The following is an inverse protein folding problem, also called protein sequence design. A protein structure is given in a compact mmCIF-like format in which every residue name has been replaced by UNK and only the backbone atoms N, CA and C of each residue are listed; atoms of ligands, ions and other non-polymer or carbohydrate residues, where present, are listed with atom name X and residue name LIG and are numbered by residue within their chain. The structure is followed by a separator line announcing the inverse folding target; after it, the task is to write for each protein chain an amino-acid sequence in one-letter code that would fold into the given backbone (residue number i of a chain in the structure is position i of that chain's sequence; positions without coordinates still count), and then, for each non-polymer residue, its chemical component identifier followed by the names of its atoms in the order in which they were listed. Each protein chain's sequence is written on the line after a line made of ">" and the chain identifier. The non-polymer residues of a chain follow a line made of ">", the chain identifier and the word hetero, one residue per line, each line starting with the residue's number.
data_IF_881519074156
#
_entry.id   IF_881519074156
#
_cell.length_a   1.000
_cell.length_b   1.000
_cell.length_c   1.000
_cell.angle_alpha   90.00
_cell.angle_beta   90.00
_cell.angle_gamma   90.00
#
_symmetry.space_group_name_H-M   'P 1'
#
loop_
_entity.id
_entity.type
_entity.pdbx_description
1 polymer ?
#
# COMPACT_ATOMS: atom_id res chain seq x y z
N UNK A 1 -15.61 0.24 -12.86
CA UNK A 1 -15.80 1.47 -11.46
C UNK A 1 -16.26 0.50 -10.39
N UNK A 2 -16.05 1.27 -8.93
CA UNK A 2 -16.28 0.33 -7.61
C UNK A 2 -17.37 0.58 -7.15
N UNK A 3 -18.74 1.35 -7.69
CA UNK A 3 -19.99 1.59 -7.47
C UNK A 3 -19.94 2.56 -6.73
N UNK A 4 -21.33 3.12 -5.80
CA UNK A 4 -21.25 4.06 -4.68
C UNK A 4 -21.62 3.63 -3.15
N UNK A 5 -21.45 2.48 -2.72
CA UNK A 5 -21.60 1.74 -1.82
C UNK A 5 -20.42 1.61 -1.17
N UNK A 6 -19.74 2.81 -0.51
CA UNK A 6 -18.92 3.01 0.53
C UNK A 6 -19.28 3.69 1.53
N UNK A 7 -18.55 3.61 2.91
CA UNK A 7 -18.28 4.47 3.87
C UNK A 7 -17.32 5.76 3.50
N UNK A 8 -17.86 6.89 3.96
CA UNK A 8 -16.76 8.01 3.82
C UNK A 8 -16.14 8.44 5.41
N UNK A 9 -14.94 8.71 5.71
CA UNK A 9 -14.03 9.35 6.50
C UNK A 9 -13.31 10.25 6.21
N UNK A 10 -12.73 11.57 6.92
CA UNK A 10 -11.35 12.20 6.34
C UNK A 10 -10.25 11.98 7.53
N UNK A 11 -9.26 11.87 6.64
CA UNK A 11 -8.12 11.63 7.56
C UNK A 11 -7.57 13.55 7.31
N UNK A 12 -7.02 14.25 8.60
CA UNK A 12 -6.37 15.70 8.58
C UNK A 12 -5.19 15.39 8.30
N UNK A 13 -4.40 15.84 7.50
CA UNK A 13 -3.00 15.88 6.93
C UNK A 13 -2.05 16.76 7.99
N UNK A 14 -2.07 16.45 9.43
CA UNK A 14 -1.44 17.80 10.40
C UNK A 14 0.37 17.22 9.81
N UNK A 15 0.83 16.63 9.21
CA UNK A 15 2.33 16.22 9.30
C UNK A 15 2.46 16.80 8.05
N UNK A 16 1.42 17.23 6.98
CA UNK A 16 1.97 17.58 5.52
C UNK A 16 2.27 16.67 4.91
N UNK A 17 2.05 16.07 4.72
CA UNK A 17 2.64 14.05 4.09
C UNK A 17 1.87 14.23 2.46
N UNK A 18 1.03 14.26 2.40
CA UNK A 18 0.07 14.77 1.00
C UNK A 18 0.38 16.08 0.60
N UNK A 19 0.47 17.35 1.78
CA UNK A 19 -0.08 18.53 1.48
C UNK A 19 -1.46 19.00 1.14
N UNK A 20 -2.57 18.18 1.38
CA UNK A 20 -3.95 17.90 1.97
C UNK A 20 -4.79 17.70 2.41
N UNK A 21 -5.59 17.64 3.44
CA UNK A 21 -6.68 16.46 3.89
C UNK A 21 -7.23 15.28 2.57
N UNK A 22 -7.41 14.37 2.98
CA UNK A 22 -7.43 13.06 2.16
C UNK A 22 -9.76 12.56 2.40
N UNK A 23 -9.93 12.06 1.91
CA UNK A 23 -11.13 11.86 1.72
C UNK A 23 -11.10 10.17 1.56
N UNK A 24 -11.11 9.12 2.49
CA UNK A 24 -11.04 7.47 2.24
C UNK A 24 -12.59 7.23 1.88
N UNK A 25 -12.44 6.00 1.21
CA UNK A 25 -13.70 5.59 1.05
C UNK A 25 -13.26 3.91 1.19
N UNK A 26 -14.43 3.38 2.18
CA UNK A 26 -14.08 2.47 2.35
C UNK A 26 -15.23 1.35 1.31
N UNK A 27 -14.48 0.59 0.84
CA UNK A 27 -15.72 -0.77 0.01
C UNK A 27 -15.78 -1.76 0.93
N UNK A 28 -17.30 -1.95 0.86
CA UNK A 28 -17.75 -3.10 1.80
C UNK A 28 -16.82 -4.59 1.59
N UNK A 29 -16.03 -4.64 0.31
CA UNK A 29 -15.30 -5.49 -0.31
C UNK A 29 -13.58 -5.79 -0.01
N UNK A 30 -13.37 -4.71 0.94
CA UNK A 30 -12.50 -4.68 1.60
C UNK A 30 -11.28 -3.72 0.62
N UNK A 31 -11.80 -2.85 -0.15
CA UNK A 31 -10.70 -1.82 -0.91
C UNK A 31 -11.19 -0.32 -0.21
N UNK A 32 -9.89 -0.04 -0.48
CA UNK A 32 -10.23 1.37 0.51
C UNK A 32 -9.99 2.47 -0.58
N UNK A 33 -9.96 3.28 -0.96
CA UNK A 33 -9.28 4.60 -1.60
C UNK A 33 -9.13 6.02 -1.24
N UNK A 34 -8.11 6.72 -1.28
CA UNK A 34 -7.53 7.53 -0.48
C UNK A 34 -7.38 8.74 -1.66
N UNK A 35 -8.32 9.94 -1.40
CA UNK A 35 -8.52 10.71 -2.13
C UNK A 35 -8.29 11.96 -1.85
N UNK A 36 -7.11 13.08 -2.60
CA UNK A 36 -6.72 14.45 -2.16
C UNK A 36 -8.36 15.27 -1.88
N UNK A 37 -8.79 15.65 -0.73
CA UNK A 37 -10.00 16.62 -0.80
C UNK A 37 -9.93 17.78 -1.53
N UNK A 38 -8.93 18.62 -1.62
CA UNK A 38 -8.91 19.60 -2.57
C UNK A 38 -8.81 19.24 -4.39
N UNK A 39 -7.88 18.57 -4.36
CA UNK A 39 -7.33 18.20 -6.02
C UNK A 39 -8.44 17.18 -6.36
N UNK A 40 -8.96 16.19 -5.46
CA UNK A 40 -9.72 15.25 -6.05
C UNK A 40 -8.52 14.13 -6.57
N UNK A 41 -7.87 13.92 -6.85
CA UNK A 41 -6.54 13.01 -6.89
C UNK A 41 -6.37 11.67 -5.81
N UNK A 42 -6.74 10.58 -6.73
CA UNK A 42 -6.45 9.22 -5.90
C UNK A 42 -5.13 9.38 -5.24
N UNK A 43 -4.70 9.32 -4.14
CA UNK A 43 -3.24 9.54 -3.44
C UNK A 43 -2.35 7.75 -2.53
N UNK A 44 -3.70 7.17 -2.07
CA UNK A 44 -3.74 5.61 -2.00
C UNK A 44 -4.81 5.11 -2.40
N UNK A 45 -4.20 3.74 -2.52
CA UNK A 45 -5.20 2.71 -2.69
C UNK A 45 -4.87 1.30 -1.66
N UNK A 46 -5.63 0.91 -0.94
CA UNK A 46 -5.45 -0.27 -0.05
C UNK A 46 -6.07 -1.03 -0.58
N UNK A 47 -5.88 -2.86 -0.32
CA UNK A 47 -6.94 -3.57 -0.58
C UNK A 47 -6.37 -4.50 0.26
N UNK A 48 -7.30 -5.62 1.39
CA UNK A 48 -7.72 -6.24 2.55
C UNK A 48 -8.07 -7.32 2.16
N UNK A 49 -8.92 -7.66 0.24
CA UNK A 49 -9.21 -8.42 0.07
C UNK A 49 -8.41 -9.03 -0.97
N UNK A 50 -8.66 -10.90 -1.14
CA UNK A 50 -8.10 -11.38 -2.31
C UNK A 50 -8.67 -11.02 -3.52
N UNK A 51 -9.78 -11.03 -3.42
CA UNK A 51 -10.59 -10.54 -5.36
C UNK A 51 -10.12 -9.19 -5.62
N UNK A 52 -9.35 -8.59 -4.87
CA UNK A 52 -8.04 -7.74 -5.58
C UNK A 52 -6.79 -8.08 -5.72
N UNK A 53 -5.92 -7.94 -7.32
CA UNK A 53 -4.75 -8.38 -7.43
C UNK A 53 -3.98 -7.09 -8.28
N UNK A 54 -2.55 -7.31 -7.93
CA UNK A 54 -1.75 -6.91 -8.90
C UNK A 54 -1.70 -6.83 -9.93
N UNK A 55 -1.03 -6.22 -11.24
CA UNK A 55 -1.08 -6.73 -12.31
C UNK A 55 -0.21 -8.55 -12.66
N UNK A 56 0.61 -7.86 -11.69
CA UNK A 56 1.75 -9.21 -11.65
C UNK A 56 0.92 -10.64 -10.80
N UNK A 57 -0.48 -10.74 -10.44
CA UNK A 57 -1.35 -11.67 -10.10
C UNK A 57 -1.08 -12.13 -8.27
N UNK A 58 -0.11 -11.35 -7.54
CA UNK A 58 -0.75 -11.29 -6.16
C UNK A 58 -1.60 -10.85 -5.42
N UNK A 59 -2.01 -11.44 -4.69
CA UNK A 59 -3.11 -10.96 -3.80
C UNK A 59 -3.08 -11.17 -2.53
N UNK A 60 -3.67 -10.39 -1.58
CA UNK A 60 -4.17 -10.91 0.05
C UNK A 60 -4.12 -12.24 -0.01
N UNK A 61 -3.44 -13.00 1.22
CA UNK A 61 -3.08 -14.69 1.05
C UNK A 61 -1.98 -15.02 0.46
N UNK A 62 -1.06 -14.63 -0.50
CA UNK A 62 0.09 -14.96 -1.13
C UNK A 62 1.02 -14.83 -0.28
N UNK A 63 1.89 -15.76 -0.05
CA UNK A 63 3.08 -15.51 0.67
C UNK A 63 4.21 -14.69 0.76
N UNK A 64 5.07 -14.20 1.62
CA UNK A 64 6.37 -13.28 1.12
C UNK A 64 7.21 -13.81 0.22
N UNK A 65 7.53 -15.27 0.36
CA UNK A 65 8.20 -15.95 -0.76
C UNK A 65 7.80 -15.65 -2.10
N UNK A 66 6.39 -15.93 -2.41
CA UNK A 66 5.83 -15.53 -3.47
C UNK A 66 5.87 -14.31 -3.93
N UNK A 67 5.78 -13.06 -3.00
CA UNK A 67 6.04 -11.60 -3.81
C UNK A 67 7.15 -11.37 -3.95
N UNK A 68 8.26 -11.99 -3.55
CA UNK A 68 9.89 -11.80 -3.40
C UNK A 68 10.01 -12.58 -4.73
N UNK A 69 9.93 -13.35 -4.78
CA UNK A 69 10.23 -14.26 -6.14
C UNK A 69 9.35 -13.48 -7.57
N UNK A 70 8.18 -13.24 -7.34
CA UNK A 70 7.33 -12.25 -8.31
C UNK A 70 8.01 -10.58 -8.31
N UNK A 71 8.46 -9.92 -7.85
CA UNK A 71 8.89 -8.57 -7.71
C UNK A 71 10.12 -8.22 -7.77
N UNK A 72 10.93 -8.82 -6.47
CA UNK A 72 12.26 -8.34 -6.66
C UNK A 72 13.47 -8.49 -8.55
N UNK A 73 12.67 -9.52 -8.58
CA UNK A 73 13.45 -9.58 -10.50
C UNK A 73 12.96 -8.51 -11.19
N UNK A 74 12.09 -7.59 -10.86
CA UNK A 74 11.22 -6.34 -11.43
C UNK A 74 11.70 -5.05 -11.20
N UNK A 75 11.45 -5.30 -9.62
CA UNK A 75 11.67 -3.75 -9.03
C UNK A 75 12.26 -3.64 -7.74
N UNK A 76 13.38 -2.72 -8.03
CA UNK A 76 13.86 -2.23 -6.89
C UNK A 76 12.74 -2.29 -5.46
N UNK A 77 13.76 -2.61 -4.29
CA UNK A 77 13.24 -2.32 -3.03
C UNK A 77 13.54 -1.16 -2.25
N UNK A 78 12.38 -0.45 -1.96
CA UNK A 78 12.58 0.48 -1.84
C UNK A 78 13.52 0.96 -0.14
N UNK A 79 14.40 1.68 -0.19
CA UNK A 79 15.51 1.84 1.29
C UNK A 79 14.65 3.39 2.40
N UNK A 80 14.77 3.08 3.55
CA UNK A 80 14.15 3.64 4.13
C UNK A 80 15.02 5.16 4.23
N UNK A 81 14.93 6.53 3.80
CA UNK A 81 15.42 7.77 4.26
C UNK A 81 15.85 8.44 5.56
N UNK A 82 15.40 7.43 6.10
CA UNK A 82 15.60 7.80 7.68
C UNK A 82 17.00 6.73 8.44
N UNK A 83 16.43 5.39 8.07
CA UNK A 83 17.50 4.64 8.58
C UNK A 83 18.66 3.88 7.76
N UNK A 84 18.70 4.39 6.11
CA UNK A 84 19.24 3.69 5.19
C UNK A 84 19.11 2.08 4.85
N UNK A 85 18.06 1.47 5.90
CA UNK A 85 17.99 0.24 5.81
C UNK A 85 16.85 -0.05 4.67
N UNK A 86 16.77 -0.92 3.82
CA UNK A 86 15.86 -1.88 2.58
C UNK A 86 14.71 -2.12 3.54
N UNK A 87 13.95 -1.36 3.18
CA UNK A 87 12.10 -1.64 3.37
C UNK A 87 11.63 -2.91 2.88
N UNK A 88 11.20 -3.98 3.38
CA UNK A 88 11.04 -5.35 2.87
C UNK A 88 9.86 -5.29 2.47
N UNK A 89 9.26 -6.01 1.33
CA UNK A 89 7.51 -5.92 0.96
C UNK A 89 7.48 -4.70 0.31
N UNK A 90 8.57 -3.32 0.05
CA UNK A 90 7.98 -1.99 -0.73
C UNK A 90 8.89 -2.51 -1.89
N UNK A 91 7.96 -1.87 -3.10
CA UNK A 91 9.01 -1.77 -4.29
C UNK A 91 8.45 -0.52 -4.99
N UNK A 92 9.74 0.12 -5.43
CA UNK A 92 9.34 0.80 -5.94
C UNK A 92 9.38 0.72 -7.97
N UNK A 93 8.07 1.38 -8.04
CA UNK A 93 7.94 1.61 -9.48
C UNK A 93 8.33 2.97 -10.45
N UNK A 94 7.70 2.34 -11.81
CA UNK A 94 8.55 3.27 -13.23
C UNK A 94 7.72 4.73 -13.32
N UNK A 95 6.93 5.11 -12.01
CA UNK A 95 5.89 6.27 -12.40
C UNK A 95 6.18 6.99 -10.64
N UNK A 96 7.45 6.83 -9.83
CA UNK A 96 7.50 7.22 -8.93
C UNK A 96 6.30 6.67 -7.73
N UNK A 97 5.42 5.78 -8.28
CA UNK A 97 5.02 5.10 -6.98
C UNK A 97 5.54 3.83 -6.43
N UNK A 98 5.28 3.71 -5.54
CA UNK A 98 5.56 2.39 -4.35
C UNK A 98 4.50 1.63 -3.95
N UNK A 99 4.70 0.24 -4.32
CA UNK A 99 3.63 -0.60 -4.02
C UNK A 99 4.36 -1.56 -2.78
N UNK A 100 3.25 -1.68 -1.80
CA UNK A 100 3.67 -2.12 -0.24
C UNK A 100 2.98 -3.18 0.18
N UNK A 101 3.54 -4.69 0.47
CA UNK A 101 2.64 -5.93 0.64
C UNK A 101 3.00 -5.79 2.27
N UNK A 102 2.49 -5.96 3.11
CA UNK A 102 2.38 -5.62 4.36
C UNK A 102 1.36 -6.71 4.63
N UNK A 103 2.73 -7.22 5.89
CA UNK A 103 2.33 -8.66 6.24
C UNK A 103 1.77 -9.11 7.72
N UNK A 104 2.02 -7.93 8.39
CA UNK A 104 0.88 -7.65 10.15
C UNK A 104 0.51 -6.23 9.74
N UNK A 105 -0.75 -6.08 9.19
CA UNK A 105 -1.36 -5.80 9.36
C UNK A 105 -1.71 -4.54 10.48
N UNK A 106 -2.00 -5.78 11.68
CA UNK A 106 -2.83 -5.36 13.13
C UNK A 106 -1.85 -4.30 13.72
N UNK A 107 -0.03 -4.43 13.75
CA UNK A 107 0.26 -3.67 14.18
C UNK A 107 0.14 -2.08 13.86
N UNK A 108 -0.23 -1.69 12.72
CA UNK A 108 -0.64 -0.12 12.23
C UNK A 108 0.73 0.35 11.46
N UNK A 109 1.62 -0.46 11.08
CA UNK A 109 2.87 0.16 10.63
C UNK A 109 2.64 -0.71 9.08
N UNK A 110 3.25 0.13 8.03
CA UNK A 110 3.45 -0.62 6.59
C UNK A 110 5.01 -0.79 6.65
N UNK A 111 6.09 -0.71 7.53
CA UNK A 111 7.47 -1.27 7.84
C UNK A 111 7.10 -2.39 8.19
N UNK A 112 7.68 -3.51 7.53
CA UNK A 112 7.58 -4.82 7.94
C UNK A 112 8.85 -5.16 8.64
N UNK A 113 8.36 -6.08 9.72
CA UNK A 113 9.63 -6.58 10.32
C UNK A 113 9.63 -8.20 10.92
N UNK A 114 10.74 -8.90 10.81
CA UNK A 114 11.00 -9.96 10.81
C UNK A 114 10.33 -11.22 9.95
N UNK A 115 10.01 -10.61 8.66
CA UNK A 115 8.87 -11.60 8.02
C UNK A 115 9.85 -12.88 7.55
N UNK A 116 8.58 -13.74 7.53
CA UNK A 116 9.22 -15.30 7.41
C UNK A 116 8.57 -15.44 5.61
N UNK A 117 9.44 -16.49 5.01
CA UNK A 117 8.82 -16.97 3.69
C UNK A 117 7.63 -17.31 3.72
N UNK A 118 6.72 -18.08 4.54
CA UNK A 118 5.48 -18.08 4.42
C UNK A 118 4.43 -17.20 5.32
N UNK A 119 4.80 -15.70 5.38
CA UNK A 119 4.10 -14.91 6.26
C UNK A 119 3.28 -14.43 5.07
N UNK A 120 1.64 -14.13 5.41
CA UNK A 120 0.47 -13.96 4.57
C UNK A 120 1.10 -12.63 4.08
N UNK A 121 0.82 -12.44 3.09
CA UNK A 121 -0.10 -10.53 2.75
C UNK A 121 -1.23 -10.19 3.71
N UNK A 122 -1.30 -9.43 4.35
CA UNK A 122 -2.49 -8.68 5.16
C UNK A 122 -3.17 -7.57 4.27
N UNK A 123 -2.62 -6.69 4.09
CA UNK A 123 -3.05 -5.73 2.58
C UNK A 123 -1.87 -5.40 1.92
N UNK A 124 -2.56 -4.47 0.64
CA UNK A 124 -1.51 -4.51 -0.32
C UNK A 124 -1.88 -3.02 -0.53
N UNK A 125 -1.00 -2.12 -0.48
CA UNK A 125 -0.71 -0.46 -0.92
C UNK A 125 -0.44 -0.50 -2.19
N UNK A 126 -1.32 0.18 -2.76
CA UNK A 126 -0.32 1.52 -3.81
C UNK A 126 -0.50 3.03 -3.64
N UNK A 127 0.37 3.61 -3.95
CA UNK A 127 0.88 4.93 -3.26
C UNK A 127 1.87 5.41 -4.12
N UNK A 128 2.38 6.65 -3.79
CA UNK A 128 3.19 8.10 -4.17
C UNK A 128 4.74 7.42 -3.52
N UNK A 129 5.85 7.47 -3.80
CA UNK A 129 7.14 7.23 -2.92
C UNK A 129 7.04 9.02 -1.95
N UNK A 130 6.71 10.17 -2.88
CA UNK A 130 7.32 11.35 -2.08
C UNK A 130 6.32 11.07 -1.27
N UNK A 131 5.58 10.55 -0.71
CA UNK A 131 4.57 10.55 0.63
C UNK A 131 4.81 9.67 1.84
N UNK A 132 5.96 9.52 1.79
CA UNK A 132 6.42 8.46 2.55
C UNK A 132 8.00 9.28 3.16
N UNK A 133 8.36 9.62 4.45
CA UNK A 133 9.52 9.80 4.53
C UNK A 133 10.75 8.92 5.19
#
# INVERSE_FOLDING_TARGET
>A
MLGKNYSETTETDDTGSFGEDIIVRNYNNGIAVSIGKTSGKVVRISASSSDFKTESGIKVGDTFKTVSETFKSKYKEAVSRQTNKTLEGWFLMEDGTVMIFDFKKEDGSMVNENIKDDSKVEEIILSYWKYFD
#
